data_IF_680511780484
#
_entry.id   IF_680511780484
#
_cell.length_a   1.000
_cell.length_b   1.000
_cell.length_c   1.000
_cell.angle_alpha   90.00
_cell.angle_beta   90.00
_cell.angle_gamma   90.00
#
_symmetry.space_group_name_H-M   'P 1'
#
loop_
_entity.id
_entity.type
_entity.pdbx_description
1 polymer ?
#
# COMPACT_ATOMS: atom_id res chain seq x y z
N UNK A 1 2.65 16.67 24.38
CA UNK A 1 2.24 17.56 25.10
C UNK A 1 1.56 17.04 26.11
N UNK A 2 1.80 17.48 27.22
CA UNK A 2 1.28 16.68 28.87
C UNK A 2 -0.13 17.43 28.80
N UNK A 3 -0.70 16.62 28.69
CA UNK A 3 -2.65 17.01 29.26
C UNK A 3 -2.93 16.13 30.92
N UNK A 4 -3.44 16.55 31.75
CA UNK A 4 -3.49 15.78 33.33
C UNK A 4 -2.78 15.27 33.25
N UNK A 5 -1.66 15.30 33.19
CA UNK A 5 -0.28 15.03 34.35
C UNK A 5 -0.08 13.28 32.91
N UNK A 6 -0.50 13.17 31.54
CA UNK A 6 -0.40 12.12 30.84
C UNK A 6 0.27 13.00 29.71
N UNK A 7 1.35 12.31 29.43
CA UNK A 7 2.53 12.98 28.19
C UNK A 7 2.13 12.55 26.83
N UNK A 8 1.53 12.94 25.96
CA UNK A 8 1.29 12.15 24.67
C UNK A 8 2.20 12.73 23.43
N UNK A 9 2.76 11.79 23.03
CA UNK A 9 3.44 12.62 21.39
C UNK A 9 2.07 13.02 20.49
N UNK A 10 3.10 14.15 19.62
CA UNK A 10 1.86 14.73 18.79
C UNK A 10 0.99 13.75 17.84
N UNK A 11 1.70 12.44 17.95
CA UNK A 11 1.59 11.26 16.74
C UNK A 11 0.20 9.98 17.88
N UNK A 12 -0.02 9.94 18.41
CA UNK A 12 -0.75 10.03 19.83
C UNK A 12 -2.35 10.93 19.81
N UNK A 13 -1.84 12.18 19.50
CA UNK A 13 -3.19 13.48 19.55
C UNK A 13 -3.59 13.45 18.83
N UNK A 14 -2.65 12.65 16.87
CA UNK A 14 -3.68 13.01 15.80
C UNK A 14 -4.81 12.58 15.58
N UNK A 15 -5.57 13.31 15.11
CA UNK A 15 -7.31 13.31 15.15
C UNK A 15 -7.35 12.10 13.89
N UNK A 16 -8.37 11.32 14.45
CA UNK A 16 -8.76 9.97 13.10
C UNK A 16 -8.76 11.00 11.78
N UNK A 17 -8.18 10.64 10.75
CA UNK A 17 -8.55 11.17 9.27
C UNK A 17 -6.55 10.40 8.87
N UNK A 18 -6.69 10.90 7.31
CA UNK A 18 -5.66 10.95 7.05
C UNK A 18 -4.28 11.37 7.19
N UNK A 19 -4.37 12.23 8.16
CA UNK A 19 -2.93 12.55 8.62
C UNK A 19 -2.59 12.00 10.27
N UNK A 20 -1.00 11.15 10.22
CA UNK A 20 -0.42 10.34 11.02
C UNK A 20 0.84 10.09 10.86
N UNK A 21 1.24 9.12 11.65
CA UNK A 21 3.29 8.99 11.99
C UNK A 21 3.46 7.81 11.55
N UNK A 22 2.79 6.99 11.02
CA UNK A 22 3.13 5.35 10.71
C UNK A 22 2.08 5.26 9.71
N UNK A 23 2.59 4.87 8.26
CA UNK A 23 2.24 4.15 7.40
C UNK A 23 2.93 2.81 6.37
N UNK A 24 2.09 2.46 5.43
CA UNK A 24 2.35 1.20 4.94
C UNK A 24 2.28 1.26 3.32
N UNK A 25 2.72 2.24 3.16
CA UNK A 25 3.01 2.02 1.23
C UNK A 25 3.63 0.33 0.45
N UNK A 26 3.40 0.03 -0.26
CA UNK A 26 3.47 -0.94 -1.28
C UNK A 26 3.53 -0.82 -2.86
N UNK A 27 4.61 -1.38 -3.19
CA UNK A 27 4.51 -1.29 -4.88
C UNK A 27 3.99 -2.42 -5.94
N UNK A 28 2.73 -1.81 -6.11
CA UNK A 28 1.78 -2.90 -6.64
C UNK A 28 2.46 -3.27 -7.73
N UNK A 29 1.88 -4.56 -8.50
CA UNK A 29 2.17 -5.20 -9.64
C UNK A 29 1.33 -4.34 -10.40
N UNK A 30 2.13 -3.78 -11.82
CA UNK A 30 1.87 -2.62 -12.84
C UNK A 30 2.25 -3.08 -14.32
N UNK A 31 2.10 -3.08 -15.20
CA UNK A 31 2.34 -2.69 -16.64
C UNK A 31 3.56 -2.11 -16.77
N UNK A 32 3.27 -0.65 -16.08
CA UNK A 32 4.84 -0.26 -16.37
C UNK A 32 6.14 -0.75 -15.82
N UNK A 33 6.77 -0.98 -17.23
CA UNK A 33 8.16 -1.74 -17.06
C UNK A 33 9.18 -0.24 -16.74
N UNK A 34 9.05 0.46 -16.79
CA UNK A 34 9.87 1.54 -16.21
C UNK A 34 9.24 2.86 -15.38
N UNK A 35 9.75 3.72 -14.89
CA UNK A 35 9.20 4.63 -13.65
C UNK A 35 9.07 3.85 -11.79
N UNK A 36 9.34 4.87 -11.30
CA UNK A 36 9.93 5.10 -9.76
C UNK A 36 8.59 4.97 -9.25
N UNK A 37 8.40 4.49 -8.50
CA UNK A 37 6.69 4.68 -7.06
C UNK A 37 7.58 6.11 -6.45
N UNK A 38 7.09 7.00 -6.26
CA UNK A 38 7.14 8.00 -5.40
C UNK A 38 6.14 7.99 -4.19
N UNK A 39 6.86 8.39 -2.73
CA UNK A 39 6.09 8.43 -1.84
C UNK A 39 6.21 9.78 -1.22
N UNK A 40 5.35 10.65 -1.31
CA UNK A 40 5.19 11.32 -1.15
C UNK A 40 5.03 12.21 0.09
N UNK A 41 5.75 13.01 1.01
CA UNK A 41 5.37 12.84 2.74
C UNK A 41 5.47 14.46 2.26
N UNK A 42 4.21 15.06 2.83
CA UNK A 42 3.51 16.41 3.23
C UNK A 42 3.44 16.62 4.58
N UNK A 43 4.33 17.65 5.38
CA UNK A 43 4.20 18.06 6.99
C UNK A 43 3.21 19.15 7.16
N UNK A 44 1.78 18.91 7.85
CA UNK A 44 0.94 19.54 7.61
C UNK A 44 1.04 20.45 9.07
N UNK A 45 2.09 20.71 10.01
CA UNK A 45 2.37 21.25 10.67
C UNK A 45 2.78 22.96 10.06
N UNK A 46 2.65 24.13 11.03
CA UNK A 46 2.71 25.19 10.70
C UNK A 46 4.26 25.55 11.41
N UNK A 47 4.83 24.94 12.34
CA UNK A 47 5.60 25.05 13.07
C UNK A 47 6.56 24.09 13.08
N UNK A 48 6.70 22.96 13.05
CA UNK A 48 7.23 21.67 13.84
C UNK A 48 7.67 20.54 12.71
N UNK A 49 8.89 20.65 12.19
CA UNK A 49 9.68 19.95 11.49
C UNK A 49 9.50 18.26 11.66
N UNK A 50 9.19 17.43 10.52
CA UNK A 50 8.90 15.81 10.56
C UNK A 50 10.12 15.35 10.25
N UNK A 51 10.46 14.68 11.17
CA UNK A 51 11.84 13.37 10.89
C UNK A 51 10.90 12.35 10.38
N UNK A 52 11.28 11.53 8.60
CA UNK A 52 10.72 10.82 8.48
C UNK A 52 11.56 9.71 7.98
N UNK A 53 11.13 8.63 8.19
CA UNK A 53 11.45 7.51 7.87
C UNK A 53 11.15 6.36 6.74
N UNK A 54 11.63 5.79 6.15
CA UNK A 54 11.18 4.77 5.33
C UNK A 54 11.75 3.75 5.26
N UNK A 55 11.46 2.13 6.10
CA UNK A 55 11.93 1.07 5.90
C UNK A 55 11.17 -0.20 4.90
N UNK A 56 11.74 -0.67 4.28
CA UNK A 56 11.38 -1.70 3.69
C UNK A 56 12.71 -2.58 3.07
N UNK A 57 12.17 -3.28 1.99
CA UNK A 57 13.43 -4.34 1.11
C UNK A 57 13.49 -3.38 0.36
N UNK A 58 14.03 -1.94 0.12
CA UNK A 58 14.18 -0.68 -0.81
C UNK A 58 15.35 0.37 -0.15
N UNK A 59 15.82 0.71 -1.39
CA UNK A 59 16.62 1.77 -1.18
C UNK A 59 16.08 3.10 -2.08
N UNK A 60 15.73 3.86 -1.27
CA UNK A 60 14.66 5.21 -1.59
C UNK A 60 16.03 6.25 -2.20
N UNK A 61 16.27 7.24 -2.59
CA UNK A 61 16.59 8.13 -3.09
C UNK A 61 15.71 9.52 -2.55
N UNK A 62 16.45 10.57 -2.09
CA UNK A 62 17.49 10.77 -2.26
C UNK A 62 18.42 10.14 -0.81
N UNK A 63 17.56 9.05 0.19
CA UNK A 63 17.63 8.24 0.98
C UNK A 63 16.29 8.08 2.19
N UNK A 64 17.02 7.02 2.56
CA UNK A 64 15.53 6.77 3.59
C UNK A 64 15.21 6.88 4.64
N UNK A 65 15.71 8.77 5.29
CA UNK A 65 15.73 9.50 6.35
C UNK A 65 15.57 10.58 5.72
N UNK A 66 14.44 11.75 5.92
CA UNK A 66 14.74 12.96 5.13
C UNK A 66 13.51 13.97 6.37
N UNK A 67 14.35 15.05 6.70
CA UNK A 67 13.39 15.99 7.44
C UNK A 67 12.15 16.64 6.80
N UNK A 68 11.51 16.99 7.04
CA UNK A 68 10.70 17.75 6.42
C UNK A 68 9.81 18.72 7.25
N UNK A 69 10.24 20.30 6.53
CA UNK A 69 10.14 21.30 7.07
C UNK A 69 8.55 21.97 7.38
N UNK A 70 8.23 22.69 8.33
CA UNK A 70 6.63 22.78 8.41
C UNK A 70 6.14 23.14 6.88
N UNK A 71 5.19 22.96 7.01
CA UNK A 71 4.17 23.59 5.37
C UNK A 71 5.35 22.47 3.95
N UNK A 72 6.48 22.05 4.38
CA UNK A 72 6.81 21.29 2.98
C UNK A 72 6.31 19.95 2.93
N UNK A 73 6.77 19.98 1.16
CA UNK A 73 6.76 18.14 0.57
C UNK A 73 7.80 17.60 0.84
N UNK A 74 8.46 16.13 0.94
CA UNK A 74 9.60 15.56 0.40
C UNK A 74 9.04 14.24 -0.82
N UNK A 75 9.94 13.76 -1.74
CA UNK A 75 9.82 13.04 -1.99
C UNK A 75 10.71 11.92 -1.61
N UNK A 76 10.24 10.39 -1.23
CA UNK A 76 11.14 8.74 -1.50
C UNK A 76 10.79 8.68 -2.75
N UNK A 77 12.05 8.37 -3.86
CA UNK A 77 11.90 7.93 -4.62
C UNK A 77 12.33 6.64 -4.59
N UNK A 78 11.24 5.03 -4.74
CA UNK A 78 11.73 3.78 -4.99
C UNK A 78 11.99 3.57 -6.59
N UNK A 79 13.08 2.97 -6.49
CA UNK A 79 13.77 2.37 -7.66
C UNK A 79 12.98 1.32 -8.38
N UNK A 80 12.75 1.43 -9.77
CA UNK A 80 11.51 0.57 -10.50
C UNK A 80 12.56 -1.08 -10.15
N UNK A 81 11.49 -1.74 -9.40
CA UNK A 81 11.82 -3.25 -9.59
C UNK A 81 11.46 -3.67 -7.87
N UNK A 82 12.62 -2.62 -7.23
CA UNK A 82 12.67 -2.32 -5.33
C UNK A 82 11.18 -3.08 -5.54
N UNK A 83 11.22 -3.96 -4.42
CA UNK A 83 10.00 -4.43 -3.75
C UNK A 83 8.65 -4.86 -4.28
N UNK A 84 8.67 -4.39 -5.86
CA UNK A 84 7.89 -4.68 -6.80
C UNK A 84 7.14 -5.93 -6.75
N UNK A 85 5.73 -5.98 -6.66
CA UNK A 85 4.92 -7.43 -6.96
C UNK A 85 4.60 -7.51 -8.22
N UNK A 86 4.74 -8.75 -8.71
CA UNK A 86 4.74 -8.67 -10.24
C UNK A 86 3.64 -9.42 -10.87
N UNK A 87 2.71 -9.92 -9.74
CA UNK A 87 2.02 -11.83 -9.46
C UNK A 87 0.92 -11.93 -8.77
N UNK A 88 0.28 -12.61 -8.54
CA UNK A 88 0.08 -13.40 -7.28
C UNK A 88 0.83 -13.61 -6.27
N UNK A 89 0.98 -13.00 -5.04
CA UNK A 89 2.12 -13.70 -4.64
C UNK A 89 2.03 -13.87 -2.67
N UNK A 90 2.47 -14.25 -2.27
CA UNK A 90 2.71 -13.99 -0.69
C UNK A 90 4.29 -13.51 -0.32
N UNK A 91 4.52 -12.15 -0.11
CA UNK A 91 6.43 -11.85 -0.52
C UNK A 91 6.29 -10.94 0.79
N UNK A 92 7.43 -10.69 1.31
CA UNK A 92 8.01 -9.41 2.29
C UNK A 92 7.84 -8.52 1.43
N UNK A 93 7.71 -7.90 0.45
CA UNK A 93 7.50 -6.77 -0.27
C UNK A 93 6.95 -5.34 0.44
N UNK A 94 6.28 -5.43 1.35
CA UNK A 94 5.57 -4.08 2.22
C UNK A 94 6.33 -3.17 2.47
N UNK A 95 6.50 -1.97 3.09
CA UNK A 95 7.42 -1.06 3.42
C UNK A 95 6.59 -0.13 4.81
N UNK A 96 7.48 0.64 5.20
CA UNK A 96 7.33 1.12 6.56
C UNK A 96 7.34 2.52 6.74
N UNK A 97 6.40 3.63 6.49
CA UNK A 97 7.27 4.68 6.69
C UNK A 97 6.32 5.48 8.24
N UNK A 98 7.59 5.84 8.83
CA UNK A 98 7.66 6.55 10.34
C UNK A 98 7.87 7.96 9.76
N UNK A 99 7.27 8.51 11.40
CA UNK A 99 7.37 10.21 10.94
C UNK A 99 7.39 10.56 12.68
N UNK A 100 8.11 11.51 13.00
CA UNK A 100 7.87 11.89 14.64
C UNK A 100 6.96 13.17 14.81
N UNK A 101 6.26 13.50 13.47
CA UNK A 101 5.16 14.41 13.77
C UNK A 101 3.73 13.84 12.60
N UNK A 102 2.93 14.55 13.05
CA UNK A 102 1.28 14.17 11.91
C UNK A 102 2.14 14.48 10.28
N UNK A 103 1.89 13.29 9.72
CA UNK A 103 2.50 13.90 8.12
C UNK A 103 0.73 13.34 7.32
N UNK A 104 0.82 14.05 6.18
CA UNK A 104 0.02 13.27 5.23
C UNK A 104 0.78 12.69 4.04
N UNK A 105 0.69 11.57 3.25
CA UNK A 105 1.04 10.54 2.42
C UNK A 105 0.66 9.98 1.66
N UNK A 106 1.18 10.35 0.18
CA UNK A 106 0.88 9.56 -0.60
C UNK A 106 1.63 9.12 -1.70
N UNK A 107 1.04 8.05 -2.35
CA UNK A 107 1.99 7.07 -3.40
C UNK A 107 2.12 7.29 -4.56
N UNK A 108 2.65 7.57 -5.64
CA UNK A 108 2.74 7.64 -7.37
C UNK A 108 3.24 6.53 -7.44
N UNK A 109 2.61 5.71 -8.84
CA UNK A 109 2.58 5.12 -9.53
C UNK A 109 2.87 5.02 -10.72
N UNK A 110 3.66 5.27 -11.84
CA UNK A 110 5.26 5.75 -11.21
C UNK A 110 4.94 7.50 -11.19
N UNK A 111 5.87 7.51 -10.13
CA UNK A 111 5.89 8.93 -10.18
C UNK A 111 6.56 10.23 -11.29
N UNK A 112 6.68 9.42 -12.10
CA UNK A 112 7.49 10.33 -13.89
C UNK A 112 6.75 9.55 -14.86
N UNK A 113 5.66 10.51 -14.89
CA UNK A 113 4.45 9.82 -16.11
C UNK A 113 5.15 10.16 -17.16
N UNK A 114 6.13 11.27 -18.00
CA UNK A 114 6.48 11.34 -18.73
C UNK A 114 6.92 9.99 -19.97
N UNK A 115 7.02 8.87 -19.49
CA UNK A 115 7.53 7.31 -20.61
C UNK A 115 6.27 6.95 -20.18
N UNK A 116 4.95 6.50 -19.60
CA UNK A 116 3.78 6.29 -19.45
C UNK A 116 2.79 6.71 -19.65
N UNK A 117 1.75 5.97 -20.21
CA UNK A 117 0.30 6.77 -20.78
C UNK A 117 -0.50 6.96 -19.13
N UNK A 118 -0.29 6.87 -17.92
CA UNK A 118 -1.22 7.05 -17.38
C UNK A 118 -0.14 6.66 -15.97
N UNK A 119 -0.52 7.53 -14.86
CA UNK A 119 -0.14 7.34 -13.60
C UNK A 119 -0.90 7.33 -12.39
N UNK A 120 -1.03 6.52 -11.04
CA UNK A 120 -2.14 6.42 -10.29
C UNK A 120 -1.44 7.38 -8.91
N UNK A 121 -2.31 7.89 -8.20
CA UNK A 121 -1.75 8.58 -6.71
C UNK A 121 -2.97 7.90 -6.01
N UNK A 122 -2.18 7.49 -4.64
CA UNK A 122 -3.27 6.96 -3.64
C UNK A 122 -2.75 7.74 -2.63
N UNK A 123 -3.80 8.25 -1.71
CA UNK A 123 -3.82 8.36 -0.29
C UNK A 123 -3.59 7.35 0.48
N UNK A 124 -2.50 7.73 1.12
CA UNK A 124 -2.18 6.29 2.12
C UNK A 124 -3.13 6.50 3.40
N UNK A 125 -3.64 5.97 4.19
CA UNK A 125 -4.07 5.81 4.85
C UNK A 125 -3.11 5.86 6.68
N UNK A 126 -3.46 6.54 7.60
CA UNK A 126 -2.43 5.90 8.46
C UNK A 126 -2.84 5.22 9.67
N UNK A 127 -1.75 3.61 10.36
CA UNK A 127 -1.85 2.65 11.13
C UNK A 127 -3.51 2.84 11.93
N UNK A 128 -3.16 4.00 12.60
CA UNK A 128 -4.55 4.02 13.68
C UNK A 128 -5.71 4.25 12.91
N UNK A 129 -6.28 4.25 11.70
CA UNK A 129 -7.49 4.30 11.44
C UNK A 129 -7.18 2.78 10.11
N UNK A 130 -6.40 2.26 10.40
CA UNK A 130 -6.18 0.44 9.59
C UNK A 130 -7.23 0.16 10.47
N UNK A 131 -8.20 -0.95 9.65
CA UNK A 131 -9.17 -1.91 10.33
C UNK A 131 -8.81 -3.32 10.31
N UNK A 132 -9.72 -4.43 10.74
CA UNK A 132 -9.39 -5.92 10.06
C UNK A 132 -10.18 -6.36 9.52
N UNK A 133 -11.51 -5.79 9.13
CA UNK A 133 -12.84 -5.97 8.02
C UNK A 133 -12.52 -4.99 6.92
N UNK A 134 -13.10 -5.46 5.65
CA UNK A 134 -12.62 -4.53 4.53
C UNK A 134 -13.86 -5.14 3.28
N UNK A 135 -14.56 -4.74 2.83
CA UNK A 135 -15.04 -4.79 1.49
C UNK A 135 -14.13 -4.08 0.34
N UNK A 136 -13.85 -4.40 -0.33
CA UNK A 136 -13.18 -4.34 -1.68
C UNK A 136 -13.78 -3.44 -2.69
N UNK A 137 -13.41 -2.47 -2.84
CA UNK A 137 -13.50 -1.71 -4.45
C UNK A 137 -12.59 -1.90 -5.05
N UNK A 138 -12.41 -2.25 -6.66
CA UNK A 138 -11.39 -2.47 -7.50
C UNK A 138 -11.93 -1.99 -9.07
N UNK A 139 -11.40 -1.76 -10.10
CA UNK A 139 -12.03 -1.41 -11.33
C UNK A 139 -11.89 -2.56 -12.36
N UNK A 140 -12.90 -2.65 -12.86
CA UNK A 140 -13.08 -3.29 -14.24
C UNK A 140 -11.77 -2.98 -15.46
N UNK A 141 -10.47 -4.15 -15.34
CA UNK A 141 -9.66 -3.38 -15.84
C UNK A 141 -10.19 -4.14 -17.25
N UNK A 142 -9.42 -3.45 -19.03
CA UNK A 142 -10.08 -3.59 -19.90
C UNK A 142 -8.95 -3.96 -20.67
N UNK A 143 -8.00 -5.19 -20.86
CA UNK A 143 -6.42 -4.96 -21.26
C UNK A 143 -6.56 -5.32 -22.52
N UNK A 144 -7.50 -5.55 -23.43
CA UNK A 144 -7.60 -5.28 -24.79
C UNK A 144 -7.50 -4.47 -25.33
N UNK A 145 -8.14 -3.05 -24.84
CA UNK A 145 -7.99 -1.68 -25.31
C UNK A 145 -6.47 -1.40 -25.02
N UNK A 146 -5.73 -1.58 -24.63
CA UNK A 146 -4.65 -0.94 -24.16
C UNK A 146 -3.24 -1.53 -25.01
N UNK A 147 -3.18 -3.09 -24.72
CA UNK A 147 -1.81 -4.00 -25.13
C UNK A 147 -2.37 -5.49 -26.17
N UNK A 148 -1.40 -5.73 -26.64
CA UNK A 148 -1.85 -6.95 -27.60
C UNK A 148 -0.10 -8.01 -27.03
N UNK A 149 -0.35 -8.97 -26.48
CA UNK A 149 -1.29 -9.29 -25.83
C UNK A 149 -1.70 -8.72 -24.33
N UNK A 150 -2.92 -8.92 -24.30
CA UNK A 150 -3.30 -7.92 -22.85
C UNK A 150 -2.73 -8.28 -21.55
N UNK A 151 -1.86 -6.86 -21.26
CA UNK A 151 -1.33 -7.09 -19.93
C UNK A 151 -2.27 -6.29 -19.01
N UNK A 152 -2.26 -6.52 -17.74
CA UNK A 152 -2.95 -5.68 -16.62
C UNK A 152 -3.97 -7.00 -15.99
N UNK A 153 -4.06 -6.48 -14.55
CA UNK A 153 -4.76 -7.43 -13.91
C UNK A 153 -5.82 -6.53 -12.87
N UNK A 154 -7.28 -6.49 -12.43
CA UNK A 154 -7.37 -6.22 -11.37
C UNK A 154 -6.90 -6.34 -10.44
N UNK A 155 -6.45 -6.21 -9.01
CA UNK A 155 -5.82 -6.21 -7.99
C UNK A 155 -6.32 -6.19 -6.27
N UNK A 156 -5.88 -7.19 -5.45
CA UNK A 156 -6.04 -6.50 -4.32
C UNK A 156 -4.52 -7.26 -3.25
N UNK A 157 -4.28 -6.27 -2.85
CA UNK A 157 -3.31 -6.15 -2.18
C UNK A 157 -3.24 -5.87 -0.51
N UNK A 158 -3.07 -7.00 0.37
CA UNK A 158 -3.00 -7.01 1.61
C UNK A 158 -2.12 -7.11 2.53
N UNK A 159 -2.10 -5.85 3.12
CA UNK A 159 -0.36 -5.57 3.93
C UNK A 159 -0.69 -5.85 5.15
N UNK A 160 0.04 -7.23 5.87
CA UNK A 160 0.20 -7.09 7.48
C UNK A 160 0.97 -5.87 8.36
N UNK A 161 0.55 -5.30 9.34
CA UNK A 161 1.40 -4.20 10.01
C UNK A 161 2.01 -4.61 11.43
N UNK A 162 1.49 -6.03 11.47
CA UNK A 162 2.62 -6.96 13.04
C UNK A 162 2.63 -8.33 12.38
N UNK A 163 3.51 -9.43 12.93
CA UNK A 163 3.51 -10.75 12.93
C UNK A 163 1.98 -11.44 13.00
N UNK A 164 2.47 -12.42 12.57
CA UNK A 164 1.36 -13.72 12.55
C UNK A 164 -0.28 -12.99 12.78
N UNK A 165 -0.18 -12.28 11.50
CA UNK A 165 -1.88 -11.80 10.90
C UNK A 165 -2.51 -12.62 10.42
N UNK A 166 -3.22 -13.42 10.81
CA UNK A 166 -4.13 -14.73 9.93
C UNK A 166 -5.09 -13.26 9.12
N UNK A 167 -4.94 -14.06 7.88
CA UNK A 167 -5.93 -12.83 6.92
C UNK A 167 -6.73 -13.67 6.43
N UNK A 168 -8.11 -13.80 5.85
CA UNK A 168 -9.12 -14.32 4.88
C UNK A 168 -9.36 -13.80 3.70
N UNK A 169 -9.58 -14.12 2.99
CA UNK A 169 -9.91 -13.41 1.55
C UNK A 169 -10.91 -14.23 0.84
N UNK A 170 -11.66 -14.05 0.45
CA UNK A 170 -13.07 -13.98 -0.33
C UNK A 170 -13.19 -13.43 -1.35
N UNK A 171 -12.77 -14.44 -2.40
CA UNK A 171 -13.07 -13.38 -3.58
C UNK A 171 -14.58 -13.55 -4.64
N UNK A 172 -15.25 -12.85 -5.25
CA UNK A 172 -16.25 -13.20 -6.15
C UNK A 172 -15.60 -13.44 -7.33
N UNK A 173 -14.70 -13.71 -8.12
CA UNK A 173 -14.33 -13.64 -9.41
C UNK A 173 -13.24 -14.53 -9.25
N UNK A 174 -12.53 -15.78 -10.74
CA UNK A 174 -11.40 -16.38 -10.42
C UNK A 174 -10.12 -15.59 -10.35
N UNK A 175 -9.71 -16.01 -9.51
CA UNK A 175 -8.15 -15.57 -9.02
C UNK A 175 -6.81 -16.19 -9.76
N UNK A 176 -5.84 -15.44 -10.32
CA UNK A 176 -4.71 -16.62 -11.05
C UNK A 176 -3.82 -16.79 -9.63
N UNK A 177 -2.80 -18.15 -9.95
CA UNK A 177 -2.16 -18.53 -9.14
C UNK A 177 -1.44 -18.51 -8.76
N UNK A 178 -0.39 -17.93 -8.15
CA UNK A 178 0.45 -17.43 -7.77
C UNK A 178 1.63 -18.60 -7.17
N UNK A 179 3.37 -18.05 -7.11
CA UNK A 179 4.10 -18.66 -6.13
C UNK A 179 3.77 -19.19 -4.71
N UNK A 180 3.28 -20.10 -4.71
CA UNK A 180 2.80 -20.49 -2.71
C UNK A 180 1.23 -20.24 -2.73
N UNK A 181 1.05 -19.54 -3.93
CA UNK A 181 -0.93 -18.90 -3.28
C UNK A 181 -1.76 -19.94 -4.38
N UNK A 182 -2.41 -20.46 -4.07
CA UNK A 182 -3.39 -20.86 -5.28
C UNK A 182 -4.37 -19.90 -5.74
N UNK A 183 -4.68 -20.32 -6.78
CA UNK A 183 -5.98 -19.96 -7.42
C UNK A 183 -7.35 -20.03 -6.96
N UNK A 184 -8.23 -18.97 -6.93
CA UNK A 184 -9.48 -18.98 -6.41
C UNK A 184 -11.00 -19.43 -7.76
N UNK A 185 -11.65 -20.17 -6.85
CA UNK A 185 -12.75 -19.68 -7.47
C UNK A 185 -13.82 -18.76 -7.02
N UNK A 186 -14.76 -18.15 -7.74
CA UNK A 186 -15.74 -17.36 -7.10
C UNK A 186 -16.32 -17.87 -6.08
N UNK A 187 -16.47 -17.31 -5.12
CA UNK A 187 -17.28 -17.83 -3.03
C UNK A 187 -16.05 -18.18 -2.50
N UNK A 188 -14.90 -18.50 -3.40
CA UNK A 188 -14.23 -19.47 -2.32
C UNK A 188 -13.45 -18.34 -1.51
N UNK A 189 -12.79 -19.10 -0.09
CA UNK A 189 -12.49 -18.07 0.81
C UNK A 189 -10.35 -18.97 0.68
N UNK A 190 -9.79 -18.10 1.11
CA UNK A 190 -8.13 -18.91 1.43
C UNK A 190 -7.71 -18.00 2.69
N UNK A 191 -7.13 -18.53 3.44
CA UNK A 191 -6.60 -18.24 4.75
C UNK A 191 -5.11 -18.24 4.86
N UNK A 192 -4.48 -16.95 5.46
CA UNK A 192 -3.35 -16.63 5.21
C UNK A 192 -2.59 -16.33 6.21
N UNK A 193 -1.51 -16.58 7.08
CA UNK A 193 -0.77 -15.81 8.03
C UNK A 193 0.14 -15.06 7.35
N UNK A 194 0.40 -14.01 7.83
CA UNK A 194 1.40 -13.05 6.99
C UNK A 194 2.29 -12.21 8.39
N UNK A 195 3.47 -12.38 7.93
CA UNK A 195 4.20 -11.33 9.24
C UNK A 195 4.53 -10.43 8.44
N UNK A 196 4.94 -8.95 9.95
CA UNK A 196 5.10 -7.77 9.30
C UNK A 196 5.69 -7.34 8.16
N UNK A 197 5.07 -6.22 7.59
CA UNK A 197 5.49 -6.13 5.89
C UNK A 197 5.17 -7.12 5.04
N UNK A 198 5.04 -8.53 5.51
CA UNK A 198 4.59 -9.62 3.83
C UNK A 198 3.16 -8.40 3.19
N UNK A 199 3.23 -8.74 2.10
CA UNK A 199 1.97 -8.61 1.55
C UNK A 199 1.52 -9.51 0.65
N UNK A 200 0.02 -9.60 0.38
CA UNK A 200 -0.33 -11.24 0.25
C UNK A 200 -1.06 -10.08 -1.38
N UNK A 201 -0.80 -10.32 -2.35
CA UNK A 201 -1.25 -9.90 -3.77
C UNK A 201 -2.16 -10.68 -4.47
N UNK A 202 -3.19 -11.00 -4.84
CA UNK A 202 -4.17 -11.34 -5.64
C UNK A 202 -4.76 -10.87 -6.81
N UNK A 203 -4.22 -11.47 -7.80
CA UNK A 203 -4.81 -10.82 -8.88
C UNK A 203 -5.85 -11.60 -9.95
N UNK A 204 -6.84 -11.37 -10.40
CA UNK A 204 -8.33 -11.91 -11.25
C UNK A 204 -7.22 -12.46 -12.33
N UNK A 205 -8.19 -13.62 -13.08
CA UNK A 205 -7.87 -14.13 -13.93
C UNK A 205 -8.10 -14.15 -15.46
N UNK A 206 -9.06 -12.98 -15.21
CA UNK A 206 -10.02 -12.72 -16.44
C UNK A 206 -9.79 -11.33 -16.68
N UNK A 207 -9.77 -10.64 -17.99
CA UNK A 207 -10.20 -9.70 -18.40
C UNK A 207 -11.61 -9.13 -18.63
N UNK A 208 -12.08 -8.01 -17.85
CA UNK A 208 -12.85 -7.38 -17.67
C UNK A 208 -13.93 -8.21 -16.48
N UNK A 209 -13.23 -9.32 -15.66
CA UNK A 209 -13.95 -9.49 -14.58
C UNK A 209 -13.38 -8.10 -13.84
N UNK A 210 -14.57 -7.95 -12.15
CA UNK A 210 -13.81 -7.12 -11.39
C UNK A 210 -13.50 -7.92 -10.11
N UNK A 211 -12.92 -7.43 -9.52
CA UNK A 211 -12.69 -8.08 -8.03
C UNK A 211 -13.44 -7.73 -7.00
N UNK A 212 -14.14 -6.45 -7.28
CA UNK A 212 -14.99 -5.60 -6.15
C UNK A 212 -15.86 -6.58 -5.27
N UNK A 213 -16.41 -6.54 -4.16
CA UNK A 213 -16.88 -6.98 -3.68
C UNK A 213 -16.38 -8.61 -2.74
N UNK A 214 -15.26 -8.52 -3.16
CA UNK A 214 -13.92 -9.09 -2.04
C UNK A 214 -14.26 -8.78 -0.73
N UNK A 215 -14.36 -10.01 0.20
CA UNK A 215 -13.64 -9.58 1.48
C UNK A 215 -12.65 -10.04 2.32
N UNK A 216 -12.11 -8.54 3.22
CA UNK A 216 -10.95 -9.25 3.91
C UNK A 216 -11.44 -9.17 5.19
N UNK A 217 -10.86 -10.26 5.97
CA UNK A 217 -10.82 -10.42 7.34
C UNK A 217 -9.49 -11.19 8.08
N UNK A 218 -9.10 -9.88 8.64
CA UNK A 218 -8.09 -10.30 9.50
C UNK A 218 -8.19 -10.36 11.14
N UNK A 219 -6.97 -10.66 11.76
CA UNK A 219 -6.94 -11.29 13.06
C UNK A 219 -6.11 -9.64 13.82
N UNK A 220 -5.59 -8.82 13.16
CA UNK A 220 -5.12 -7.85 13.39
C UNK A 220 -5.14 -6.67 12.38
N UNK A 221 -5.06 -5.31 12.64
CA UNK A 221 -5.20 -4.47 11.73
C UNK A 221 -4.53 -4.56 10.01
N UNK A 222 -4.85 -4.26 9.42
CA UNK A 222 -3.40 -4.78 7.88
C UNK A 222 -4.56 -3.28 6.84
N UNK A 223 -3.44 -2.92 6.17
CA UNK A 223 -3.48 -2.14 4.84
C UNK A 223 -4.28 -3.06 3.50
N UNK A 224 -4.88 -2.39 2.65
CA UNK A 224 -5.87 -2.95 1.89
C UNK A 224 -5.92 -1.85 0.69
N UNK A 225 -5.57 -2.09 -0.30
CA UNK A 225 -4.86 -1.82 -1.38
C UNK A 225 -5.82 -2.19 -2.84
#
# INVERSE_FOLDING_TARGET
TCVEGTCRTQCELAPRGNVGCSFFPVNLWSTSTVGELGIVVTNTSETLSADVTLDGPVRPTPSNRQTVPPGAAVIFRVPHGDAKLTQTEQATKGMHLSSTAPVAVYQFHPIDAATVFSGSATLLLPEHVMAKNYFVMSYTYNAELITNPPQGQGLLAVVALSNDTRVEVTVPVETMPGPGVPGLKPGQTMTRTLNRLEVLEIAQLKSREDISGATVKASAPVAVF
#
